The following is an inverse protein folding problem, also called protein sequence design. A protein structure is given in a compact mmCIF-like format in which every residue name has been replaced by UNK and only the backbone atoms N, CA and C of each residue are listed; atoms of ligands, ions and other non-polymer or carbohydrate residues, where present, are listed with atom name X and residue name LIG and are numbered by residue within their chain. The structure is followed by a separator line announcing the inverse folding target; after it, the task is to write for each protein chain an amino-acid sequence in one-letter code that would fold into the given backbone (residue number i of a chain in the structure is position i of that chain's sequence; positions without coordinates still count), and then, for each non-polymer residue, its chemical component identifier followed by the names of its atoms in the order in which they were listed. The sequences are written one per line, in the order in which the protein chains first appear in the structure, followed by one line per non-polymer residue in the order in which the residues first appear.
data_IF_397912326612
#
_entry.id   IF_397912326612
#
_cell.length_a   1.000
_cell.length_b   1.000
_cell.length_c   1.000
_cell.angle_alpha   90.00
_cell.angle_beta   90.00
_cell.angle_gamma   90.00
#
_symmetry.space_group_name_H-M   'P 1'
#
loop_
_entity.id
_entity.type
_entity.pdbx_description
1 polymer ?
#
# COMPACT_ATOMS: atom_id res chain seq x y z
N UNK A 1 27.30 -14.51 -6.72
CA UNK A 1 27.27 -14.22 -7.85
C UNK A 1 26.52 -12.57 -8.11
N UNK A 2 27.55 -11.77 -9.02
CA UNK A 2 26.58 -10.32 -8.77
C UNK A 2 25.10 -10.18 -8.50
N UNK A 3 24.50 -8.91 -8.63
CA UNK A 3 23.11 -9.33 -8.19
C UNK A 3 22.79 -8.76 -9.88
N UNK A 4 22.06 -9.19 -10.49
CA UNK A 4 21.93 -8.87 -11.98
C UNK A 4 20.65 -7.85 -12.00
N UNK A 5 21.98 -6.70 -11.72
CA UNK A 5 21.55 -5.43 -12.58
C UNK A 5 20.14 -5.87 -13.68
N UNK A 6 19.48 -4.74 -13.14
CA UNK A 6 18.44 -4.32 -14.10
C UNK A 6 18.95 -4.52 -15.31
N UNK A 7 19.39 -4.92 -16.35
CA UNK A 7 19.81 -5.17 -17.92
C UNK A 7 18.87 -5.07 -18.48
N UNK A 8 19.41 -3.81 -18.73
CA UNK A 8 18.24 -2.83 -19.65
C UNK A 8 18.36 -3.65 -21.61
N UNK A 9 17.74 -4.73 -21.42
CA UNK A 9 17.08 -5.20 -22.53
C UNK A 9 15.35 -5.13 -23.07
N UNK A 10 15.17 -3.86 -22.34
CA UNK A 10 13.71 -3.87 -22.33
C UNK A 10 13.18 -3.31 -23.83
N UNK A 11 12.68 -3.83 -24.97
CA UNK A 11 12.04 -3.43 -25.83
C UNK A 11 11.09 -2.05 -25.52
N UNK A 12 11.00 -1.14 -26.16
CA UNK A 12 10.04 -0.06 -25.78
C UNK A 12 8.66 -0.63 -25.87
N UNK A 13 8.54 -1.42 -26.83
CA UNK A 13 7.39 -1.98 -27.42
C UNK A 13 6.86 -2.75 -25.92
N UNK A 14 7.33 -3.57 -25.29
CA UNK A 14 6.88 -4.49 -24.52
C UNK A 14 7.03 -3.66 -23.42
N UNK A 15 7.25 -2.83 -23.07
CA UNK A 15 7.17 -2.05 -21.89
C UNK A 15 5.84 -0.86 -22.11
N UNK A 16 5.60 -0.67 -23.42
CA UNK A 16 4.33 -0.07 -24.11
C UNK A 16 3.08 -0.88 -23.75
N UNK A 17 3.32 -2.30 -24.31
CA UNK A 17 2.37 -3.22 -23.76
C UNK A 17 1.97 -3.54 -22.50
N UNK A 18 2.80 -3.43 -21.52
CA UNK A 18 2.89 -3.77 -20.28
C UNK A 18 2.02 -2.74 -19.71
N UNK A 19 2.28 -1.30 -19.82
CA UNK A 19 1.71 -0.46 -19.36
C UNK A 19 0.19 0.01 -19.79
N UNK A 20 -0.33 -0.30 -20.93
CA UNK A 20 -1.38 0.01 -21.58
C UNK A 20 -2.24 -1.32 -21.20
N UNK A 21 -2.08 -2.60 -20.75
CA UNK A 21 -2.55 -3.62 -21.00
C UNK A 21 -2.69 -3.72 -19.06
N UNK A 22 -2.00 -3.21 -18.36
CA UNK A 22 -1.78 -3.23 -16.83
C UNK A 22 -2.45 -1.61 -16.85
N UNK A 23 -2.75 -0.67 -17.46
CA UNK A 23 -3.86 0.19 -17.45
C UNK A 23 -5.12 -0.13 -17.45
N UNK A 24 -5.53 -0.56 -18.47
CA UNK A 24 -6.75 -1.18 -19.44
C UNK A 24 -7.64 -2.04 -17.73
N UNK A 25 -6.53 -3.42 -17.87
CA UNK A 25 -7.24 -3.90 -16.30
C UNK A 25 -7.64 -3.24 -15.23
N UNK A 26 -6.57 -1.96 -14.85
CA UNK A 26 -6.66 -1.36 -13.44
C UNK A 26 -8.18 -0.10 -14.02
N UNK A 27 -8.32 0.17 -14.65
CA UNK A 27 -9.35 0.76 -14.95
C UNK A 27 -10.92 -0.18 -14.95
N UNK A 28 -10.70 -1.84 -16.21
CA UNK A 28 -11.84 -2.63 -15.76
C UNK A 28 -12.09 -2.90 -14.56
N UNK A 29 -10.77 -3.13 -13.71
CA UNK A 29 -11.34 -3.45 -11.82
C UNK A 29 -11.85 -2.26 -11.04
N UNK A 30 -11.50 -1.71 -11.80
CA UNK A 30 -12.05 -0.20 -10.41
C UNK A 30 -13.30 -0.07 -11.32
N UNK A 31 -14.03 0.27 -12.64
CA UNK A 31 -15.28 0.03 -13.44
C UNK A 31 -16.28 -0.98 -12.60
N UNK A 32 -15.91 -2.23 -12.34
CA UNK A 32 -15.91 -3.34 -11.76
C UNK A 32 -16.51 -3.66 -10.07
N UNK A 33 -16.02 -2.14 -9.70
CA UNK A 33 -16.05 -1.80 -8.01
C UNK A 33 -14.78 -2.86 -7.23
N UNK A 34 -14.35 -3.92 -7.99
CA UNK A 34 -13.11 -4.24 -6.90
C UNK A 34 -12.81 -3.50 -6.39
N UNK A 35 -12.71 -3.79 -4.52
CA UNK A 35 -11.60 -2.97 -3.45
C UNK A 35 -10.20 -2.65 -4.03
N UNK A 36 -9.93 -1.28 -3.99
CA UNK A 36 -8.34 -1.30 -4.50
C UNK A 36 -8.55 -1.45 -5.99
N UNK A 37 -9.18 -1.69 -6.94
CA UNK A 37 -8.92 -2.26 -8.06
C UNK A 37 -8.17 -1.14 -9.11
N UNK A 38 -7.76 -0.51 -9.37
CA UNK A 38 -7.12 0.46 -9.78
C UNK A 38 -5.13 -0.17 -9.53
N UNK A 39 -4.99 -0.44 -8.50
CA UNK A 39 -3.75 -1.20 -7.95
C UNK A 39 -4.19 -2.99 -7.90
N UNK A 40 -5.06 -3.65 -7.89
CA UNK A 40 -5.23 -5.16 -7.82
C UNK A 40 -5.14 -5.42 -9.61
N UNK A 41 -5.91 -4.42 -9.80
CA UNK A 41 -5.82 -4.46 -11.42
C UNK A 41 -4.69 -4.67 -12.53
N UNK A 42 -3.71 -3.72 -12.27
CA UNK A 42 -2.70 -3.45 -12.57
C UNK A 42 -1.47 -4.70 -12.45
N UNK A 43 -1.61 -4.75 -11.02
CA UNK A 43 -0.70 -5.99 -9.91
C UNK A 43 -1.30 -7.37 -11.40
N UNK A 44 -2.01 -7.46 -11.29
CA UNK A 44 -2.61 -8.77 -11.52
C UNK A 44 -2.13 -9.14 -13.15
N UNK A 45 -2.65 -8.30 -13.86
CA UNK A 45 -2.51 -8.14 -15.21
C UNK A 45 -0.76 -8.32 -15.85
N UNK A 46 -0.20 -7.30 -14.67
CA UNK A 46 0.98 -7.49 -14.83
C UNK A 46 1.73 -9.03 -14.12
N UNK A 47 1.41 -9.47 -13.01
CA UNK A 47 1.69 -10.67 -12.88
C UNK A 47 1.28 -12.13 -13.71
N UNK A 48 0.22 -11.87 -14.45
CA UNK A 48 0.12 -12.87 -15.73
C UNK A 48 0.82 -12.29 -16.75
N UNK A 49 1.35 -11.17 -17.30
CA UNK A 49 2.14 -11.36 -18.33
C UNK A 49 3.47 -11.32 -18.67
N UNK A 50 4.12 -11.26 -16.57
CA UNK A 50 5.30 -12.28 -16.29
C UNK A 50 5.37 -13.22 -16.43
N UNK A 51 4.58 -14.09 -15.78
CA UNK A 51 4.10 -15.18 -15.19
C UNK A 51 4.17 -16.00 -16.79
N UNK A 52 3.48 -15.46 -17.59
CA UNK A 52 3.13 -16.57 -19.10
C UNK A 52 4.09 -16.26 -19.72
N UNK A 53 5.24 -15.40 -19.47
CA UNK A 53 6.48 -15.01 -20.27
C UNK A 53 6.02 -14.58 -21.76
N UNK A 54 4.89 -13.62 -21.78
CA UNK A 54 4.51 -13.09 -23.03
C UNK A 54 5.34 -11.38 -22.79
N UNK A 55 5.92 -10.70 -21.24
CA UNK A 55 6.90 -9.91 -20.89
C UNK A 55 7.36 -10.09 -20.48
N UNK A 56 8.79 -9.72 -20.63
CA UNK A 56 10.37 -9.83 -19.73
C UNK A 56 10.76 -8.62 -19.29
N UNK A 57 9.99 -7.14 -20.09
CA UNK A 57 10.55 -5.91 -19.53
C UNK A 57 10.33 -5.93 -18.35
N UNK A 58 11.24 -4.72 -17.87
CA UNK A 58 11.11 -4.38 -16.26
C UNK A 58 11.18 -2.70 -16.80
N UNK A 59 10.40 -2.29 -15.41
CA UNK A 59 10.44 -0.47 -15.53
C UNK A 59 11.78 -0.02 -15.26
N UNK A 60 12.42 0.70 -16.27
CA UNK A 60 12.87 1.73 -16.47
C UNK A 60 13.31 2.22 -15.06
N UNK A 61 14.81 2.36 -14.34
CA UNK A 61 15.05 3.35 -13.34
C UNK A 61 14.45 4.47 -13.00
N UNK A 62 14.84 4.77 -13.76
CA UNK A 62 14.36 6.53 -13.75
C UNK A 62 12.87 6.48 -13.90
N UNK A 63 12.15 6.03 -14.24
CA UNK A 63 10.35 6.15 -14.45
C UNK A 63 10.01 5.40 -12.99
N UNK A 64 10.23 5.02 -12.77
CA UNK A 64 10.51 4.36 -11.13
C UNK A 64 10.77 5.16 -10.18
N UNK A 65 11.77 5.82 -10.51
CA UNK A 65 12.17 6.92 -9.61
C UNK A 65 11.52 8.26 -9.87
N UNK A 66 10.89 8.51 -10.70
CA UNK A 66 9.93 9.39 -11.04
C UNK A 66 8.77 9.32 -10.19
N UNK A 67 8.38 8.40 -10.52
CA UNK A 67 6.32 7.60 -9.95
C UNK A 67 6.99 7.81 -8.50
N UNK A 68 8.38 7.32 -7.74
CA UNK A 68 8.26 7.39 -6.38
C UNK A 68 8.51 8.59 -5.62
N UNK A 69 8.81 9.62 -6.36
CA UNK A 69 9.56 11.29 -6.24
C UNK A 69 7.79 11.44 -6.24
N UNK A 70 6.82 11.54 -7.33
CA UNK A 70 5.42 12.26 -7.67
C UNK A 70 4.89 11.52 -6.24
N UNK A 71 4.30 10.35 -5.67
CA UNK A 71 3.84 9.71 -4.53
C UNK A 71 4.69 10.30 -3.43
N UNK A 72 5.52 10.65 -3.44
CA UNK A 72 6.28 11.20 -1.95
C UNK A 72 5.47 12.73 -1.72
N UNK A 73 5.83 13.33 -3.54
CA UNK A 73 5.12 14.44 -3.14
C UNK A 73 3.65 14.70 -2.65
N UNK A 74 3.31 13.41 -3.30
CA UNK A 74 1.25 13.45 -3.11
C UNK A 74 1.44 13.30 -2.04
N UNK A 75 1.74 12.12 -1.42
CA UNK A 75 1.97 12.00 0.22
C UNK A 75 2.21 13.49 1.16
N UNK A 76 3.13 13.99 0.65
CA UNK A 76 3.64 15.00 1.50
C UNK A 76 2.85 16.36 2.02
N UNK A 77 2.52 16.72 0.47
CA UNK A 77 1.34 17.75 0.37
C UNK A 77 0.21 17.50 1.16
N UNK A 78 -0.10 16.24 1.81
CA UNK A 78 -1.35 16.04 2.75
C UNK A 78 -0.77 16.96 4.10
N UNK A 79 0.27 16.75 4.36
CA UNK A 79 0.65 17.66 5.31
C UNK A 79 1.17 19.22 5.46
N UNK A 80 0.98 19.69 4.14
CA UNK A 80 1.25 21.30 3.76
C UNK A 80 0.67 22.02 4.47
N UNK A 81 -0.86 22.07 4.86
CA UNK A 81 -1.54 22.20 5.89
C UNK A 81 -1.88 22.31 7.09
N UNK A 82 -1.11 21.57 7.53
CA UNK A 82 -0.92 20.94 9.10
C UNK A 82 0.21 21.16 10.12
N UNK A 83 -0.66 21.66 11.24
CA UNK A 83 0.63 22.60 12.37
C UNK A 83 1.04 21.79 12.67
N UNK A 84 2.38 22.04 12.92
CA UNK A 84 3.40 20.79 14.00
C UNK A 84 2.85 20.87 15.16
N UNK A 85 1.88 21.51 16.12
CA UNK A 85 1.45 21.61 17.43
C UNK A 85 0.20 20.56 17.27
N UNK A 86 -0.49 20.19 16.30
CA UNK A 86 -1.31 19.14 15.59
C UNK A 86 -0.29 17.81 15.70
N UNK A 87 0.67 17.73 14.92
CA UNK A 87 1.35 16.59 14.67
C UNK A 87 2.32 16.00 15.86
N UNK A 88 2.52 16.90 16.92
CA UNK A 88 3.22 16.78 17.79
C UNK A 88 1.99 15.89 19.03
N UNK A 89 0.60 16.49 19.69
CA UNK A 89 0.04 15.81 20.45
C UNK A 89 -0.46 14.75 20.06
N UNK A 90 -0.60 14.64 18.73
CA UNK A 90 -1.08 13.01 18.16
C UNK A 90 0.26 11.81 18.08
N UNK A 91 1.16 12.40 18.09
CA UNK A 91 2.52 11.73 18.25
C UNK A 91 2.58 10.49 18.95
N UNK A 92 2.36 10.87 20.31
CA UNK A 92 2.44 9.49 21.18
C UNK A 92 1.26 8.68 20.74
N UNK A 93 0.03 9.08 20.28
CA UNK A 93 -1.10 7.92 20.10
C UNK A 93 -0.87 7.67 19.20
N UNK A 94 -0.06 7.79 17.88
CA UNK A 94 0.21 6.93 16.75
C UNK A 94 1.36 6.41 17.31
N UNK A 95 2.61 6.59 18.37
CA UNK A 95 3.46 5.77 18.10
C UNK A 95 2.86 4.35 19.56
N UNK A 96 1.90 5.08 20.37
CA UNK A 96 1.15 3.74 20.76
C UNK A 96 -0.22 2.72 20.56
N UNK A 97 -0.70 3.20 19.40
CA UNK A 97 -1.20 2.94 18.53
C UNK A 97 -0.35 1.32 17.47
N UNK A 98 0.83 2.29 16.69
CA UNK A 98 2.08 1.67 16.27
C UNK A 98 2.60 0.42 16.90
N UNK A 99 2.81 0.62 18.33
CA UNK A 99 3.52 0.15 19.16
C UNK A 99 2.65 -1.37 19.68
N UNK A 100 1.03 -1.01 19.79
CA UNK A 100 0.12 -1.97 19.76
C UNK A 100 -0.22 -3.08 18.79
N UNK A 101 -0.19 -2.31 17.49
CA UNK A 101 -0.10 -2.87 16.46
C UNK A 101 1.21 -4.26 16.36
N UNK A 102 2.34 -3.53 16.27
CA UNK A 102 3.40 -4.13 16.37
C UNK A 102 3.74 -5.59 17.25
N UNK A 103 3.06 -4.95 18.54
CA UNK A 103 2.95 -6.25 19.17
C UNK A 103 2.02 -7.34 18.63
N UNK A 104 0.90 -7.50 18.48
CA UNK A 104 -0.49 -7.89 18.27
C UNK A 104 0.33 -9.04 16.47
N UNK A 105 0.88 -7.96 15.44
CA UNK A 105 1.96 -8.55 14.39
C UNK A 105 3.43 -9.65 15.62
N UNK A 106 3.81 -9.52 16.54
CA UNK A 106 4.70 -10.27 16.77
C UNK A 106 4.13 -11.32 17.50
N UNK A 107 2.82 -11.25 18.18
CA UNK A 107 2.45 -13.01 18.87
C UNK A 107 2.08 -13.44 17.59
N UNK A 108 1.32 -13.19 16.60
CA UNK A 108 0.79 -13.85 14.94
C UNK A 108 2.18 -14.61 14.49
N UNK A 109 2.73 -13.45 14.51
CA UNK A 109 4.18 -14.39 13.86
C UNK A 109 4.89 -15.04 14.53
N UNK A 110 4.98 -14.92 16.08
CA UNK A 110 5.06 -16.52 16.76
C UNK A 110 4.58 -17.58 16.69
N UNK A 111 3.18 -16.96 17.27
CA UNK A 111 1.68 -18.36 16.87
C UNK A 111 2.64 -19.01 15.67
N UNK A 112 2.49 -18.26 14.58
CA UNK A 112 2.44 -19.05 13.17
C UNK A 112 4.30 -19.74 12.81
N UNK A 113 5.39 -19.10 13.53
CA UNK A 113 6.27 -19.71 13.22
C UNK A 113 6.28 -20.95 14.31
N UNK A 114 5.97 -21.04 15.22
CA UNK A 114 5.30 -22.37 16.23
C UNK A 114 4.35 -23.69 15.74
N UNK A 115 3.83 -22.90 14.89
CA UNK A 115 2.51 -24.05 14.82
C UNK A 115 2.55 -24.87 12.93
N UNK A 116 4.08 -23.94 12.46
CA UNK A 116 3.59 -24.44 10.93
C UNK A 116 5.16 -24.89 10.68
N UNK A 117 6.25 -24.63 11.23
CA UNK A 117 7.35 -25.15 11.14
C UNK A 117 8.18 -24.45 10.15
N UNK A 118 7.65 -23.03 10.54
CA UNK A 118 8.40 -22.02 8.99
C UNK A 118 9.60 -21.44 9.76
N UNK A 119 10.39 -21.21 9.04
CA UNK A 119 12.05 -20.19 9.49
C UNK A 119 11.56 -18.82 9.82
N UNK A 120 11.97 -18.48 11.23
CA UNK A 120 11.64 -17.25 12.23
C UNK A 120 11.90 -16.14 11.30
N UNK A 121 12.91 -16.14 10.48
CA UNK A 121 13.27 -14.94 9.71
C UNK A 121 12.21 -14.71 8.64
N UNK A 122 11.87 -15.47 7.95
CA UNK A 122 11.11 -15.20 7.09
C UNK A 122 9.68 -15.00 7.56
N UNK A 123 9.22 -15.41 8.86
CA UNK A 123 7.86 -15.49 9.42
C UNK A 123 8.08 -13.65 9.60
N UNK A 124 8.79 -13.33 10.83
CA UNK A 124 8.89 -12.04 10.96
C UNK A 124 8.95 -11.21 9.87
N UNK A 125 9.73 -11.01 8.77
CA UNK A 125 9.85 -10.22 8.00
C UNK A 125 8.58 -10.26 6.91
N UNK A 126 7.70 -11.64 6.61
CA UNK A 126 6.27 -11.35 6.29
C UNK A 126 5.28 -10.83 6.96
N UNK A 127 5.37 -10.73 8.65
CA UNK A 127 4.80 -10.28 8.92
C UNK A 127 4.50 -8.67 9.31
N UNK A 128 6.29 -8.17 9.47
CA UNK A 128 6.46 -6.82 9.65
C UNK A 128 5.42 -5.81 9.06
N UNK A 129 5.38 -4.77 9.56
CA UNK A 129 4.44 -3.84 9.36
C UNK A 129 5.25 -2.99 8.48
N UNK A 130 5.40 -2.72 7.04
CA UNK A 130 6.38 -2.27 6.19
C UNK A 130 5.71 -2.17 4.52
N UNK A 131 6.15 -1.80 4.08
CA UNK A 131 6.08 -1.39 2.45
C UNK A 131 6.50 -2.18 1.42
N UNK A 132 5.68 -3.52 1.34
CA UNK A 132 5.88 -4.42 -0.18
C UNK A 132 7.34 -4.51 -0.69
N UNK A 133 7.97 -3.29 -1.17
CA UNK A 133 8.94 -3.16 -1.90
C UNK A 133 10.51 -3.27 -0.73
N UNK A 134 9.75 -2.49 0.39
CA UNK A 134 11.49 -2.47 1.50
C UNK A 134 11.40 -3.86 1.55
N UNK A 135 10.29 -4.93 2.13
CA UNK A 135 10.28 -5.99 2.85
C UNK A 135 10.51 -6.96 1.91
N UNK A 136 10.60 -6.31 0.37
CA UNK A 136 11.46 -7.60 -0.38
C UNK A 136 12.75 -7.26 -0.85
N UNK A 137 13.45 -6.42 -0.44
CA UNK A 137 14.49 -5.94 -0.35
C UNK A 137 15.07 -6.44 0.46
N UNK A 138 14.89 -5.99 2.22
CA UNK A 138 15.28 -6.71 3.12
C UNK A 138 15.08 -8.19 2.88
N UNK A 139 14.27 -9.07 2.17
CA UNK A 139 13.78 -10.65 2.55
C UNK A 139 15.63 -10.68 1.42
N UNK A 140 15.52 -10.46 0.53
CA UNK A 140 16.78 -10.74 -0.39
C UNK A 140 17.72 -10.35 -0.03
N UNK A 141 18.22 -9.59 0.69
CA UNK A 141 19.42 -8.86 1.71
C UNK A 141 19.77 -10.24 2.57
N UNK A 142 18.74 -10.43 3.31
CA UNK A 142 18.52 -11.26 4.45
C UNK A 142 19.27 -12.76 3.93
N UNK A 143 18.54 -12.83 2.21
CA UNK A 143 18.80 -14.44 1.75
C UNK A 143 17.59 -15.30 2.40
N UNK A 144 16.60 -14.61 2.62
CA UNK A 144 15.42 -15.10 3.11
C UNK A 144 14.70 -15.56 1.62
N UNK A 145 12.93 -16.52 1.85
CA UNK A 145 12.67 -16.21 0.63
C UNK A 145 11.65 -15.28 0.30
N UNK A 146 12.04 -14.49 -0.93
CA UNK A 146 11.20 -13.29 -0.82
C UNK A 146 9.61 -13.97 -1.38
N UNK A 147 9.61 -14.92 -2.15
CA UNK A 147 8.16 -15.46 -2.46
C UNK A 147 7.62 -15.38 -1.63
N UNK A 148 8.00 -16.39 -0.65
CA UNK A 148 7.13 -16.53 0.50
C UNK A 148 6.51 -14.66 1.07
N UNK A 149 7.45 -13.86 1.62
CA UNK A 149 7.66 -12.62 2.11
C UNK A 149 6.45 -11.72 0.90
N UNK A 150 7.01 -11.94 -0.08
CA UNK A 150 5.98 -11.11 -1.04
C UNK A 150 4.64 -11.69 -1.30
N UNK A 151 4.36 -13.01 -0.80
CA UNK A 151 3.12 -13.72 -1.01
C UNK A 151 1.84 -12.93 -0.05
N UNK A 152 2.49 -12.96 1.22
CA UNK A 152 2.13 -13.04 2.17
C UNK A 152 1.88 -11.32 2.64
N UNK A 153 2.69 -10.57 2.02
CA UNK A 153 2.38 -9.42 2.21
C UNK A 153 0.97 -8.90 1.29
N UNK A 154 0.85 -9.25 -0.25
CA UNK A 154 -0.25 -9.41 -0.75
C UNK A 154 -1.47 -9.90 -0.59
N UNK A 155 -1.20 -11.36 0.16
CA UNK A 155 -2.55 -11.48 0.91
C UNK A 155 -2.80 -11.07 1.73
N UNK A 156 -2.10 -10.02 2.73
CA UNK A 156 -2.49 -9.52 3.60
C UNK A 156 -3.13 -7.76 3.00
N UNK A 157 -2.50 -7.31 2.47
CA UNK A 157 -3.30 -6.20 1.55
C UNK A 157 -4.79 -6.57 0.79
N UNK A 158 -4.70 -7.68 0.02
CA UNK A 158 -5.84 -7.64 -0.41
C UNK A 158 -6.82 -7.99 0.65
N UNK A 159 -6.69 -8.70 1.61
CA UNK A 159 -7.56 -8.58 2.97
C UNK A 159 -8.34 -7.70 3.68
N UNK A 160 -7.34 -6.74 3.86
CA UNK A 160 -7.07 -5.64 4.11
C UNK A 160 -8.42 -5.09 3.18
N UNK A 161 -7.92 -4.39 1.93
CA UNK A 161 -8.87 -4.03 1.03
C UNK A 161 -9.76 -4.38 1.04
N UNK A 162 -10.34 -5.82 1.22
CA UNK A 162 -11.88 -6.69 1.05
C UNK A 162 -12.16 -6.16 2.22
N UNK A 163 -11.68 -6.44 3.43
CA UNK A 163 -12.63 -6.16 4.62
C UNK A 163 -12.79 -4.64 5.27
N UNK A 164 -12.30 -3.70 4.56
CA UNK A 164 -12.13 -2.20 4.71
C UNK A 164 -13.86 -1.88 4.72
N UNK A 165 -14.01 -2.09 3.10
CA UNK A 165 -15.51 -1.46 2.70
C UNK A 165 -16.44 -2.18 3.64
N UNK A 166 -16.60 -3.62 4.28
CA UNK A 166 -17.29 -4.14 5.35
C UNK A 166 -17.35 -3.45 6.62
N UNK A 167 -16.20 -3.35 7.04
CA UNK A 167 -15.84 -2.59 8.30
C UNK A 167 -16.37 -1.17 8.41
N UNK A 168 -16.77 -0.52 7.33
CA UNK A 168 -17.19 0.92 7.32
C UNK A 168 -18.68 0.35 6.92
N UNK A 169 -18.93 -0.61 6.06
CA UNK A 169 -20.57 -0.46 6.26
C UNK A 169 -21.24 -0.91 7.89
N UNK A 170 -20.43 -1.46 8.18
CA UNK A 170 -21.16 -1.91 9.58
C UNK A 170 -20.88 -1.07 10.77
N UNK A 171 -19.56 -0.14 10.90
CA UNK A 171 -19.44 0.73 11.82
C UNK A 171 -19.37 2.19 11.59
N UNK A 172 -19.33 2.53 10.02
CA UNK A 172 -19.07 3.93 9.47
C UNK A 172 -20.60 4.61 9.41
N UNK A 173 -21.35 4.21 10.10
CA UNK A 173 -23.23 4.83 10.08
C UNK A 173 -23.32 5.80 11.49
N UNK A 174 -21.88 6.96 11.58
CA UNK A 174 -22.02 7.96 12.21
C UNK A 174 -23.00 9.08 11.00
N UNK A 175 -24.23 9.31 11.62
CA UNK A 175 -24.70 10.68 10.65
C UNK A 175 -24.12 11.59 10.60
N UNK A 176 -24.12 12.52 9.64
CA UNK A 176 -23.20 13.57 9.75
C UNK A 176 -23.74 14.53 10.46
N UNK A 177 -22.83 15.18 10.93
CA UNK A 177 -23.02 16.47 12.20
C UNK A 177 -24.10 17.43 11.91
N UNK A 178 -24.74 17.98 12.41
CA UNK A 178 -26.07 18.62 11.78
C UNK A 178 -26.10 19.87 10.98
N UNK A 179 -25.95 20.29 10.07
CA UNK A 179 -25.69 21.28 9.38
C UNK A 179 -25.58 22.64 10.24
N UNK A 180 -24.12 23.37 10.36
CA UNK A 180 -23.91 24.49 11.26
C UNK A 180 -24.90 25.44 11.17
N UNK A 181 -25.75 25.97 12.35
CA UNK A 181 -26.28 26.76 12.37
C UNK A 181 -25.95 28.17 11.54
N UNK A 182 -26.80 28.68 10.42
CA UNK A 182 -26.32 29.97 9.71
C UNK A 182 -26.35 30.87 10.40
N UNK A 183 -25.22 31.78 10.81
CA UNK A 183 -24.53 32.75 11.62
C UNK A 183 -26.12 33.51 11.52
N UNK A 184 -26.42 33.90 12.52
CA UNK A 184 -27.56 34.73 13.46
C UNK A 184 -26.93 35.78 12.96
N UNK A 185 -28.04 36.46 12.29
CA UNK A 185 -27.61 38.11 11.49
C UNK A 185 -27.89 38.71 12.99
N UNK A 186 -26.85 39.18 13.47
CA UNK A 186 -27.22 40.82 14.79
C UNK A 186 -27.75 41.80 13.67
N UNK A 187 -29.08 41.77 14.46
CA UNK A 187 -29.66 42.99 14.67
C UNK A 187 -28.53 44.83 13.80
N UNK A 188 -29.10 44.51 12.82
CA UNK A 188 -28.90 46.57 12.84
C UNK A 188 -29.06 47.55 13.30
N UNK A 189 -27.94 48.10 14.53
CA UNK A 189 -28.44 48.98 15.13
C UNK A 189 -28.74 50.03 14.09
N UNK A 190 -30.23 50.71 13.92
CA UNK A 190 -30.36 51.64 13.63
C UNK A 190 -29.89 53.14 14.54
N UNK A 191 -28.80 53.65 14.12
CA UNK A 191 -28.87 55.38 14.36
C UNK A 191 -29.50 56.39 13.58
#
# INVERSE_FOLDING_TARGET
PPARGFAATDSPLEIGMLVLISSAAAIVAHYVRFPGGLIFGAMLASAILHGSGLIHASMPWWLVSAVMVCLGAITGSRFANTELRLLFRHFFAALGSFSVSLLIVAVFAAVAAFTVDLNLPDVVVSYAPGALDAMMILALALHLDPIFVGAHHVARFMLISAALPLFVRIYGQTPPPPPSKPPEKRPVQED
#
